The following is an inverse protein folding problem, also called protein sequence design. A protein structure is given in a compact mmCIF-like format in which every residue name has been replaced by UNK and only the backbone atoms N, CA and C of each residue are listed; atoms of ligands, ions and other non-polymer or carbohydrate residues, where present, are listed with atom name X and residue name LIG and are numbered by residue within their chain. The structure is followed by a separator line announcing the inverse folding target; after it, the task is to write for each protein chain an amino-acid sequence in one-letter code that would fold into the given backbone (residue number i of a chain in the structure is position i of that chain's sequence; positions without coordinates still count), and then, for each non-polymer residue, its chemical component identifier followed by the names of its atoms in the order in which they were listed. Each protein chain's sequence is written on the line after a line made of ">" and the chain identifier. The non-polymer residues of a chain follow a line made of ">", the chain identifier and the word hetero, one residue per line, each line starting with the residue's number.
data_IF_171431033012
#
_entry.id   IF_171431033012
#
_cell.length_a   1.000
_cell.length_b   1.000
_cell.length_c   1.000
_cell.angle_alpha   90.00
_cell.angle_beta   90.00
_cell.angle_gamma   90.00
#
_symmetry.space_group_name_H-M   'P 1'
#
loop_
_entity.id
_entity.type
_entity.pdbx_description
1 polymer ?
#
# COMPACT_ATOMS: atom_id res chain seq x y z
N UNK A 1 -10.48 11.83 -1.15
CA UNK A 1 -10.90 11.39 0.73
C UNK A 1 -9.61 10.01 0.32
N UNK A 2 -9.28 10.23 1.62
CA UNK A 2 -7.79 8.85 2.00
C UNK A 2 -8.15 8.58 3.35
N UNK A 3 -9.04 7.62 3.67
CA UNK A 3 -8.89 7.41 5.28
C UNK A 3 -7.93 6.18 5.53
N UNK A 4 -7.33 5.62 6.80
CA UNK A 4 -6.78 4.62 7.26
C UNK A 4 -7.62 3.91 8.50
N UNK A 5 -7.21 2.93 8.48
CA UNK A 5 -7.50 1.72 9.68
C UNK A 5 -6.36 0.68 9.93
N UNK A 6 -6.55 0.42 11.27
CA UNK A 6 -4.97 -0.17 11.64
C UNK A 6 -5.82 -1.11 12.66
N UNK A 7 -5.25 -2.33 12.60
CA UNK A 7 -5.08 -3.15 13.36
C UNK A 7 -3.65 -4.02 14.13
N UNK A 8 -2.96 -3.50 15.32
CA UNK A 8 -2.00 -4.10 15.93
C UNK A 8 -1.97 -5.05 16.37
N UNK A 9 -1.36 -6.37 16.15
CA UNK A 9 -1.20 -7.51 17.14
C UNK A 9 0.74 -7.46 17.89
N UNK A 10 0.84 -8.01 18.63
CA UNK A 10 2.22 -7.80 19.75
C UNK A 10 3.64 -7.09 18.43
N UNK A 11 3.82 -7.72 17.67
CA UNK A 11 5.15 -7.14 17.07
C UNK A 11 4.58 -6.79 15.06
N UNK A 12 3.24 -6.88 14.63
CA UNK A 12 2.77 -6.95 13.86
C UNK A 12 1.80 -6.01 13.41
N UNK A 13 1.79 -4.98 12.51
CA UNK A 13 0.96 -4.13 12.07
C UNK A 13 -0.02 -4.04 10.41
N UNK A 14 -1.38 -4.42 10.50
CA UNK A 14 -1.90 -4.27 9.22
C UNK A 14 -2.72 -3.24 9.02
N UNK A 15 -2.49 -2.25 7.87
CA UNK A 15 -3.48 -0.93 7.48
C UNK A 15 -3.71 -1.28 6.34
N UNK A 16 -5.09 -0.59 6.28
CA UNK A 16 -6.21 -0.42 5.05
C UNK A 16 -6.14 0.88 4.82
N UNK A 17 -5.85 1.28 4.17
CA UNK A 17 -6.02 2.79 2.94
C UNK A 17 -7.29 2.94 2.41
N UNK A 18 -7.99 2.98 2.09
CA UNK A 18 -9.34 3.37 1.51
C UNK A 18 -9.25 4.38 1.02
N UNK A 19 -8.57 4.39 -1.10
CA UNK A 19 -8.87 5.57 -1.39
C UNK A 19 -10.34 5.43 -2.09
N UNK A 20 -10.78 6.51 -1.82
CA UNK A 20 -12.23 7.40 -2.44
C UNK A 20 -12.24 7.94 -3.18
N UNK A 21 -13.19 8.46 -3.73
CA UNK A 21 -13.38 9.80 -4.91
C UNK A 21 -15.17 10.18 -4.46
N UNK A 22 -14.80 11.23 -4.52
CA UNK A 22 -16.41 12.22 -4.06
C UNK A 22 -17.03 12.71 -5.28
N UNK A 23 -17.97 12.37 -5.91
CA UNK A 23 -18.72 12.68 -7.13
C UNK A 23 -20.12 12.54 -6.78
N UNK A 24 -21.05 13.24 -7.61
CA UNK A 24 -22.15 13.74 -7.67
C UNK A 24 -23.21 13.36 -6.18
N UNK A 25 -22.57 14.05 -5.36
CA UNK A 25 -22.85 13.33 -3.66
C UNK A 25 -23.03 12.34 -3.16
N UNK A 26 -22.03 11.20 -3.98
CA UNK A 26 -21.40 10.24 -3.16
C UNK A 26 -20.19 9.98 -3.25
N UNK A 27 -19.84 8.78 -2.16
CA UNK A 27 -18.32 7.98 -1.96
C UNK A 27 -18.05 7.16 -3.21
N UNK A 28 -17.47 7.12 -3.97
CA UNK A 28 -17.01 6.12 -5.16
C UNK A 28 -15.43 5.26 -4.82
N UNK A 29 -15.68 4.32 -3.86
CA UNK A 29 -14.43 3.13 -3.92
C UNK A 29 -13.41 3.65 -5.23
N UNK A 30 -12.39 3.44 -5.20
CA UNK A 30 -11.35 3.71 -6.26
C UNK A 30 -10.62 2.17 -5.72
N UNK A 31 -9.99 2.04 -4.54
CA UNK A 31 -8.81 1.30 -4.19
C UNK A 31 -8.90 1.01 -2.85
N UNK A 32 -8.42 -0.37 -2.19
CA UNK A 32 -8.20 -0.76 -0.81
C UNK A 32 -6.61 -0.88 -0.76
N UNK A 33 -6.13 -0.21 -0.21
CA UNK A 33 -4.71 -0.32 -0.24
C UNK A 33 -4.36 -1.15 0.97
N UNK A 34 -3.39 -2.35 0.90
CA UNK A 34 -3.50 -2.89 2.14
C UNK A 34 -1.65 -2.80 2.40
N UNK A 35 -1.10 -2.54 3.46
CA UNK A 35 0.03 -2.59 4.46
C UNK A 35 0.16 -3.32 5.38
N UNK A 36 2.08 -3.70 5.48
CA UNK A 36 1.63 -4.22 6.47
C UNK A 36 3.37 -4.59 7.26
N UNK A 37 3.17 -4.03 8.36
CA UNK A 37 4.69 -3.99 9.27
C UNK A 37 5.16 -5.01 10.23
N UNK A 38 6.04 -5.52 10.77
CA UNK A 38 6.50 -6.34 11.11
C UNK A 38 7.68 -5.84 12.10
N UNK A 39 7.47 -6.16 13.43
CA UNK A 39 8.86 -5.74 14.45
C UNK A 39 9.41 -6.91 14.99
N UNK A 40 10.19 -7.96 14.45
CA UNK A 40 10.52 -8.96 14.88
C UNK A 40 12.02 -8.98 16.04
N UNK A 41 12.21 -9.90 16.50
CA UNK A 41 13.80 -9.45 17.00
C UNK A 41 15.11 -9.50 15.80
N UNK A 42 15.11 -10.34 15.07
CA UNK A 42 16.13 -10.82 14.37
C UNK A 42 16.18 -9.01 13.05
N UNK A 43 15.07 -8.74 12.70
CA UNK A 43 14.83 -7.55 11.80
C UNK A 43 13.14 -7.07 11.73
N UNK A 44 13.21 -5.85 11.13
CA UNK A 44 11.53 -5.18 10.94
C UNK A 44 11.44 -4.66 9.47
N UNK A 45 10.14 -5.12 9.23
CA UNK A 45 9.44 -4.61 8.16
C UNK A 45 8.62 -3.67 8.28
N UNK A 46 8.55 -2.58 6.61
CA UNK A 46 7.64 -1.39 6.92
C UNK A 46 7.25 -1.37 5.45
N UNK A 47 5.94 -0.93 5.63
CA UNK A 47 4.88 -0.86 4.22
C UNK A 47 4.32 0.79 4.12
N UNK A 48 5.20 1.57 3.47
CA UNK A 48 5.04 2.90 3.88
C UNK A 48 4.15 3.67 2.14
N UNK A 49 2.70 3.52 2.54
CA UNK A 49 2.10 4.31 1.25
C UNK A 49 2.61 5.52 1.10
N UNK A 50 2.55 6.06 -0.34
CA UNK A 50 2.36 7.36 -0.72
C UNK A 50 1.88 7.62 -1.94
N UNK A 51 0.89 8.57 -2.03
CA UNK A 51 0.14 9.16 -3.00
C UNK A 51 0.57 10.57 -3.52
N UNK A 52 0.30 10.36 -4.79
CA UNK A 52 0.67 11.51 -5.96
C UNK A 52 -0.30 11.35 -6.75
N UNK A 53 -0.25 12.89 -7.38
CA UNK A 53 -0.99 12.90 -9.06
C UNK A 53 -0.40 13.06 -10.12
N UNK A 54 -0.93 12.57 -10.96
CA UNK A 54 0.11 12.52 -12.27
C UNK A 54 -0.91 13.47 -13.16
N UNK A 55 -0.23 14.38 -13.50
CA UNK A 55 -0.96 15.77 -14.55
C UNK A 55 -1.83 16.56 -13.54
N UNK A 56 -0.93 17.02 -12.49
CA UNK A 56 -1.38 18.21 -12.28
C UNK A 56 -2.50 19.31 -12.63
N UNK A 57 -3.56 19.33 -11.32
CA UNK A 57 -4.37 20.55 -12.11
C UNK A 57 -5.33 19.87 -13.24
N UNK A 58 -5.40 18.97 -13.47
CA UNK A 58 -6.43 18.38 -14.69
C UNK A 58 -7.79 17.11 -13.90
N UNK A 59 -8.95 17.73 -14.30
CA UNK A 59 -9.63 17.32 -13.94
C UNK A 59 -9.90 15.44 -14.01
N UNK A 60 -10.18 14.91 -12.62
CA UNK A 60 -9.77 13.58 -13.05
C UNK A 60 -8.28 12.99 -13.29
N UNK A 61 -7.16 13.90 -13.14
CA UNK A 61 -6.11 13.54 -12.92
C UNK A 61 -5.54 11.89 -12.34
N UNK A 62 -4.89 11.59 -13.15
CA UNK A 62 -4.28 10.22 -12.51
C UNK A 62 -3.67 9.94 -11.30
N UNK A 63 -3.85 8.65 -10.71
CA UNK A 63 -3.33 8.72 -9.04
C UNK A 63 -2.68 7.95 -9.09
N UNK A 64 -1.07 8.35 -8.59
CA UNK A 64 -0.02 7.26 -8.37
C UNK A 64 -0.02 7.08 -6.95
N UNK A 65 -0.04 5.38 -6.79
CA UNK A 65 0.18 5.01 -5.19
C UNK A 65 1.47 4.28 -5.05
N UNK A 66 2.37 4.77 -4.79
CA UNK A 66 3.65 3.54 -4.23
C UNK A 66 3.54 3.20 -2.83
N UNK A 67 3.95 2.07 -2.60
CA UNK A 67 4.33 1.14 -1.25
C UNK A 67 5.71 0.98 -1.27
N UNK A 68 6.13 1.71 -0.30
CA UNK A 68 7.82 1.07 -0.30
C UNK A 68 8.23 0.02 0.80
N UNK A 69 8.07 -0.89 0.56
CA UNK A 69 8.95 -2.20 1.33
C UNK A 69 10.41 -2.17 1.84
N UNK A 70 10.36 -2.10 2.89
CA UNK A 70 11.52 -1.70 3.65
C UNK A 70 11.70 -3.24 4.06
N UNK A 71 13.07 -3.87 4.58
CA UNK A 71 13.64 -4.59 5.43
C UNK A 71 15.00 -4.50 5.71
N UNK A 72 15.29 -4.28 7.16
CA UNK A 72 16.03 -3.97 8.12
C UNK A 72 16.47 -4.37 9.39
N UNK A 73 17.50 -5.08 9.56
CA UNK A 73 18.23 -6.22 10.91
C UNK A 73 18.14 -4.81 11.62
N UNK A 74 18.05 -5.72 12.95
CA UNK A 74 17.51 -5.02 14.27
C UNK A 74 19.03 -5.21 14.87
N UNK A 75 20.06 -5.79 14.28
CA UNK A 75 21.02 -5.99 15.05
C UNK A 75 21.56 -6.78 16.39
N UNK A 76 20.01 -7.46 16.82
CA UNK A 76 19.45 -8.82 17.46
C UNK A 76 20.55 -9.90 17.41
N UNK A 77 21.00 -10.63 18.54
CA UNK A 77 21.14 -12.27 18.16
C UNK A 77 20.37 -12.71 18.18
N UNK A 78 19.35 -12.97 17.16
CA UNK A 78 18.16 -14.25 17.43
C UNK A 78 18.48 -15.72 16.57
N UNK A 79 17.55 -16.75 17.15
CA UNK A 79 18.04 -17.67 17.18
C UNK A 79 17.66 -18.21 15.31
N UNK A 80 16.42 -17.44 14.65
CA UNK A 80 16.11 -17.11 13.86
C UNK A 80 17.00 -16.65 12.68
N UNK A 81 17.24 -16.77 11.25
CA UNK A 81 18.06 -16.57 10.22
C UNK A 81 17.16 -15.29 9.55
N UNK A 82 17.67 -14.07 9.74
CA UNK A 82 16.24 -13.22 9.20
C UNK A 82 16.79 -13.05 7.80
N UNK A 83 15.51 -12.29 6.75
CA UNK A 83 15.43 -12.24 5.67
C UNK A 83 16.61 -11.09 5.09
N UNK A 84 17.51 -11.57 3.64
CA UNK A 84 18.08 -10.46 3.08
C UNK A 84 17.59 -8.43 3.57
N UNK A 85 18.02 -7.66 4.31
CA UNK A 85 18.03 -6.29 4.21
C UNK A 85 17.88 -5.93 2.60
N UNK A 86 16.19 -5.16 2.23
CA UNK A 86 16.25 -4.98 0.72
C UNK A 86 15.29 -4.06 1.21
N UNK A 87 15.09 -2.63 0.31
CA UNK A 87 13.70 -1.76 0.04
C UNK A 87 13.64 -1.69 -1.56
N UNK A 88 11.94 -2.01 -1.53
CA UNK A 88 11.89 -1.62 -3.00
C UNK A 88 10.84 -1.32 -3.15
N UNK A 89 10.06 -0.39 -4.26
CA UNK A 89 8.91 0.49 -4.14
C UNK A 89 8.31 -0.51 -5.15
N UNK A 90 6.81 -0.20 -4.92
CA UNK A 90 6.11 -1.06 -5.78
C UNK A 90 4.89 -0.03 -5.73
N UNK A 91 4.72 -0.11 -7.30
CA UNK A 91 3.59 1.21 -7.91
C UNK A 91 2.27 0.75 -8.77
N UNK A 92 1.00 0.90 -8.47
CA UNK A 92 0.03 1.43 -9.48
C UNK A 92 -0.58 2.58 -9.59
N UNK A 93 -0.50 2.78 -10.93
CA UNK A 93 -1.42 4.17 -11.51
C UNK A 93 -2.87 4.08 -11.87
N UNK A 94 -3.85 4.93 -10.90
CA UNK A 94 -5.15 4.90 -11.66
C UNK A 94 -5.51 5.88 -12.49
N UNK A 95 -5.82 5.48 -13.60
CA UNK A 95 -6.17 6.01 -14.70
C UNK A 95 -7.74 6.46 -14.55
N UNK A 96 -8.45 7.25 -14.88
CA UNK A 96 -9.42 7.77 -15.36
C UNK A 96 -10.07 7.19 -16.96
N UNK A 97 -10.42 6.01 -16.67
CA UNK A 97 -11.68 5.32 -17.66
C UNK A 97 -12.83 6.68 -18.26
N UNK A 98 -13.08 7.83 -19.04
CA UNK A 98 -14.33 8.25 -19.37
C UNK A 98 -15.58 7.40 -19.91
N UNK A 99 -15.08 5.96 -20.53
CA UNK A 99 -16.18 4.99 -20.72
C UNK A 99 -17.30 4.84 -19.80
N UNK A 100 -16.32 4.18 -18.86
CA UNK A 100 -17.31 3.59 -17.42
C UNK A 100 -17.35 4.66 -16.47
N UNK A 101 -16.45 5.76 -16.45
CA UNK A 101 -16.50 6.88 -15.36
C UNK A 101 -16.21 6.61 -14.40
N UNK A 102 -15.30 5.76 -14.42
CA UNK A 102 -14.09 5.04 -13.59
C UNK A 102 -12.90 5.42 -13.16
N UNK A 103 -12.04 5.24 -11.99
CA UNK A 103 -10.62 4.86 -11.98
C UNK A 103 -10.41 3.32 -12.11
N UNK A 104 -8.96 3.23 -13.18
CA UNK A 104 -9.03 1.70 -13.59
C UNK A 104 -7.50 1.87 -13.51
N UNK A 105 -6.82 0.40 -12.19
CA UNK A 105 -5.48 0.29 -12.31
C UNK A 105 -4.79 -0.18 -13.47
N UNK A 106 -3.84 0.12 -13.56
CA UNK A 106 -2.94 0.04 -14.62
C UNK A 106 -1.78 -1.68 -14.48
N UNK A 107 -2.09 -2.17 -13.47
CA UNK A 107 -1.37 -3.30 -13.11
C UNK A 107 -1.54 -3.68 -11.70
N UNK A 108 -1.81 -5.05 -11.07
CA UNK A 108 -2.55 -6.16 -10.02
C UNK A 108 -1.03 -6.30 -8.81
N UNK A 109 -0.28 -4.76 -8.98
CA UNK A 109 1.07 -5.19 -8.10
C UNK A 109 0.92 -5.13 -6.37
N UNK A 110 -0.02 -4.08 -6.38
CA UNK A 110 -0.91 -3.92 -4.98
C UNK A 110 -1.75 -5.25 -4.81
N UNK A 111 -2.19 -5.59 -5.34
CA UNK A 111 -2.94 -7.21 -4.93
C UNK A 111 -1.82 -8.41 -5.11
N UNK A 112 -0.87 -8.32 -5.46
CA UNK A 112 -0.04 -8.97 -5.18
C UNK A 112 0.72 -9.10 -4.18
N UNK A 113 1.16 -7.93 -3.50
CA UNK A 113 1.71 -7.53 -2.72
C UNK A 113 0.40 -7.71 -1.42
N UNK A 114 -0.64 -7.52 -1.41
CA UNK A 114 -1.64 -7.58 -0.49
C UNK A 114 -1.57 -9.31 -0.23
N UNK A 115 -1.26 -10.13 -1.01
CA UNK A 115 -1.95 -11.52 -1.00
C UNK A 115 -0.31 -12.14 -0.52
N UNK A 116 1.24 -11.57 -0.70
CA UNK A 116 2.22 -11.77 -0.18
C UNK A 116 1.86 -11.85 1.65
N UNK A 117 1.89 -10.34 2.02
CA UNK A 117 1.14 -10.27 2.94
C UNK A 117 0.28 -11.16 3.76
N UNK A 118 -0.59 -11.43 3.25
CA UNK A 118 -1.36 -12.62 3.87
C UNK A 118 -1.06 -13.95 4.07
N UNK A 119 -0.16 -14.18 3.43
CA UNK A 119 0.62 -15.63 3.62
C UNK A 119 1.69 -15.57 4.75
N UNK A 120 1.52 -14.28 4.99
CA UNK A 120 3.17 -14.06 6.18
C UNK A 120 2.50 -13.49 7.50
N UNK A 121 1.30 -13.47 7.33
CA UNK A 121 -0.05 -13.77 8.70
C UNK A 121 -0.54 -15.26 8.89
#
# INVERSE_FOLDING_TARGET
>A
LITMSAHFNSSQNYVITPLIMIRDDKFEPIDMIYTFDENLCAYSRKQDVTLQTVGDGQPYAAIKVTVTDSTVLNGESCDDTPPRPESHEISVTYHWDKKTSRYTKDSDALDKLAGENANRF
#
